data_IF_413504009457
#
_entry.id   IF_413504009457
#
_cell.length_a   1.000
_cell.length_b   1.000
_cell.length_c   1.000
_cell.angle_alpha   90.00
_cell.angle_beta   90.00
_cell.angle_gamma   90.00
#
_symmetry.space_group_name_H-M   'P 1'
#
loop_
_entity.id
_entity.type
_entity.pdbx_description
1 polymer ?
#
# COMPACT_ATOMS: atom_id res chain seq x y z
N UNK A 1 -30.95 -21.72 52.11
CA UNK A 1 -32.09 -20.98 52.58
C UNK A 1 -31.15 -19.19 51.43
N UNK A 2 -31.99 -18.84 50.51
CA UNK A 2 -32.09 -17.16 50.62
C UNK A 2 -30.84 -16.85 49.71
N UNK A 3 -30.81 -16.16 49.13
CA UNK A 3 -31.38 -15.33 48.06
C UNK A 3 -30.67 -14.38 47.18
N UNK A 4 -31.03 -14.18 45.96
CA UNK A 4 -31.40 -13.94 44.65
C UNK A 4 -31.32 -12.26 44.35
N UNK A 5 -30.16 -11.69 43.50
CA UNK A 5 -30.52 -10.31 43.55
C UNK A 5 -30.57 -10.28 42.27
N UNK A 6 -31.76 -9.66 41.15
CA UNK A 6 -31.57 -8.99 40.30
C UNK A 6 -31.57 -7.72 39.95
N UNK A 7 -30.77 -7.08 39.86
CA UNK A 7 -31.00 -5.37 39.53
C UNK A 7 -31.84 -4.91 38.21
N UNK A 8 -32.96 -4.23 38.30
CA UNK A 8 -33.76 -3.27 37.96
C UNK A 8 -33.36 -3.40 36.03
N UNK A 9 -34.08 -3.50 35.48
CA UNK A 9 -34.87 -3.18 34.30
C UNK A 9 -34.91 -1.40 34.63
N UNK A 10 -34.70 -0.69 33.47
CA UNK A 10 -34.96 0.58 32.85
C UNK A 10 -35.57 0.84 31.51
N UNK A 11 -36.86 0.87 31.31
CA UNK A 11 -37.18 1.22 29.47
C UNK A 11 -37.57 2.93 29.64
N UNK A 12 -37.72 3.44 28.97
CA UNK A 12 -38.72 4.05 27.95
C UNK A 12 -38.04 5.57 26.88
N UNK A 13 -37.81 5.54 25.98
CA UNK A 13 -38.68 6.05 24.92
C UNK A 13 -38.54 7.45 24.24
N UNK A 14 -38.63 7.89 22.83
CA UNK A 14 -38.86 7.37 22.04
C UNK A 14 -38.32 8.78 21.12
N UNK A 15 -38.75 8.42 19.65
CA UNK A 15 -38.67 8.71 18.45
C UNK A 15 -39.22 10.26 18.20
N UNK A 16 -38.35 11.10 17.41
CA UNK A 16 -39.28 12.33 16.95
C UNK A 16 -38.70 12.86 15.44
N UNK A 17 -39.79 12.38 14.95
CA UNK A 17 -39.87 12.85 13.48
C UNK A 17 -40.13 14.47 13.03
N UNK A 18 -39.07 14.91 12.52
CA UNK A 18 -38.83 16.15 12.29
C UNK A 18 -38.56 16.29 10.45
N UNK A 19 -39.98 16.51 9.71
CA UNK A 19 -40.25 16.97 8.55
C UNK A 19 -40.14 18.33 8.02
N UNK A 20 -39.82 19.01 7.54
CA UNK A 20 -39.41 20.58 7.00
C UNK A 20 -39.70 20.46 5.69
N UNK A 21 -40.74 20.29 4.94
CA UNK A 21 -40.77 20.89 3.75
C UNK A 21 -40.93 22.37 3.46
N UNK A 22 -40.13 23.01 2.76
CA UNK A 22 -39.97 24.07 2.62
C UNK A 22 -39.91 24.37 1.11
N UNK A 23 -40.50 24.71 0.53
CA UNK A 23 -41.45 24.98 -0.77
C UNK A 23 -40.99 25.87 -1.80
N UNK A 24 -40.82 25.65 -3.37
CA UNK A 24 -40.30 26.30 -4.50
C UNK A 24 -40.72 27.68 -4.22
N UNK A 25 -39.19 28.61 -4.60
CA UNK A 25 -39.67 29.78 -5.49
C UNK A 25 -39.04 29.77 -7.02
N UNK A 26 -40.44 29.70 -7.98
CA UNK A 26 -39.67 29.80 -9.02
C UNK A 26 -39.29 31.19 -9.53
N UNK A 27 -38.11 31.54 -10.12
CA UNK A 27 -37.77 32.81 -10.80
C UNK A 27 -37.29 32.40 -12.30
N UNK A 28 -38.19 33.22 -12.92
CA UNK A 28 -38.16 33.37 -14.33
C UNK A 28 -37.24 34.51 -14.97
N UNK A 29 -36.35 34.22 -15.47
CA UNK A 29 -35.85 35.50 -15.92
C UNK A 29 -34.66 35.69 -16.96
N UNK A 30 -34.37 35.75 -18.55
CA UNK A 30 -33.95 35.11 -19.48
C UNK A 30 -32.83 36.01 -19.66
N UNK A 31 -32.37 35.17 -20.73
CA UNK A 31 -31.04 35.32 -21.67
C UNK A 31 -29.53 35.63 -21.18
N UNK A 32 -28.83 34.76 -22.07
CA UNK A 32 -28.02 34.99 -23.16
C UNK A 32 -26.63 35.07 -22.42
N UNK A 33 -25.71 33.31 -22.28
CA UNK A 33 -24.57 33.12 -22.56
C UNK A 33 -24.09 31.94 -23.07
N UNK A 34 -23.67 31.41 -24.07
CA UNK A 34 -22.98 30.24 -24.67
C UNK A 34 -22.31 29.51 -23.99
N UNK A 35 -22.17 28.24 -22.91
CA UNK A 35 -21.38 27.81 -22.29
C UNK A 35 -21.07 26.64 -23.11
N UNK A 36 -19.80 26.30 -23.50
CA UNK A 36 -19.59 25.17 -24.16
C UNK A 36 -19.38 24.03 -23.69
N UNK A 37 -19.83 23.03 -23.45
CA UNK A 37 -20.36 21.23 -22.68
C UNK A 37 -18.89 21.16 -23.31
N UNK A 38 -18.17 20.95 -21.90
CA UNK A 38 -16.91 20.51 -22.16
C UNK A 38 -16.98 18.86 -21.42
N UNK A 39 -16.95 18.04 -22.61
CA UNK A 39 -17.30 16.72 -22.71
C UNK A 39 -16.01 16.95 -21.84
N UNK A 40 -16.20 16.04 -20.70
CA UNK A 40 -14.82 15.50 -19.80
C UNK A 40 -14.88 13.95 -20.19
N UNK A 41 -14.10 14.08 -21.29
CA UNK A 41 -13.15 12.59 -21.57
C UNK A 41 -12.56 12.43 -20.24
N UNK A 42 -12.68 11.08 -19.71
CA UNK A 42 -11.93 10.73 -19.15
C UNK A 42 -10.51 10.48 -19.35
N UNK A 43 -9.39 11.55 -19.61
CA UNK A 43 -8.15 11.09 -19.60
C UNK A 43 -8.06 10.92 -18.19
N UNK A 44 -7.18 9.88 -18.30
CA UNK A 44 -6.59 9.52 -17.27
C UNK A 44 -5.63 10.02 -17.17
N UNK A 45 -5.66 11.02 -15.62
CA UNK A 45 -4.81 12.16 -15.49
C UNK A 45 -3.62 11.62 -15.71
N UNK A 46 -2.40 11.69 -15.97
CA UNK A 46 -1.00 11.58 -15.78
C UNK A 46 -0.31 12.50 -15.10
N UNK A 47 -1.32 12.30 -13.55
CA UNK A 47 0.01 12.79 -12.68
C UNK A 47 0.51 11.92 -12.23
N UNK A 48 1.91 11.94 -12.28
CA UNK A 48 3.20 11.42 -11.75
C UNK A 48 2.92 10.99 -10.74
N UNK A 49 3.83 9.59 -9.92
CA UNK A 49 3.52 9.08 -8.84
C UNK A 49 3.17 10.11 -8.02
N UNK A 50 2.30 9.77 -7.15
CA UNK A 50 1.35 10.24 -5.43
C UNK A 50 1.22 8.93 -4.97
N UNK A 51 2.26 9.29 -4.11
CA UNK A 51 2.41 8.92 -2.78
C UNK A 51 1.67 9.58 -1.11
N UNK A 52 1.55 8.52 -0.21
CA UNK A 52 0.85 9.19 0.81
C UNK A 52 1.83 9.73 1.64
N UNK A 53 2.04 11.31 2.37
CA UNK A 53 2.66 12.22 3.29
C UNK A 53 3.22 11.53 4.31
N UNK A 54 3.37 11.03 4.11
CA UNK A 54 3.87 9.77 5.62
C UNK A 54 5.38 10.23 6.23
N UNK A 55 5.61 10.39 7.13
CA UNK A 55 6.95 10.09 7.43
C UNK A 55 7.46 8.85 8.07
N UNK A 56 8.24 8.22 7.58
CA UNK A 56 8.58 6.52 7.90
C UNK A 56 8.60 6.16 9.59
N UNK A 57 8.51 4.79 9.86
CA UNK A 57 9.10 4.46 11.14
C UNK A 57 10.66 5.07 11.42
N UNK A 58 11.22 5.04 13.27
CA UNK A 58 12.32 5.48 13.49
C UNK A 58 13.39 4.34 12.43
N UNK A 59 14.08 5.33 12.25
CA UNK A 59 15.27 4.19 11.65
C UNK A 59 15.06 3.78 10.40
N UNK A 60 13.96 3.56 9.50
CA UNK A 60 13.69 2.83 8.60
C UNK A 60 13.85 3.77 7.65
N UNK A 61 15.19 3.42 6.61
CA UNK A 61 15.18 3.86 5.30
C UNK A 61 14.18 3.97 3.93
N UNK A 62 14.62 5.38 3.40
CA UNK A 62 13.93 5.59 1.92
C UNK A 62 12.49 4.82 2.10
N UNK A 63 11.85 5.44 3.11
CA UNK A 63 10.13 4.88 3.39
C UNK A 63 9.67 5.60 2.22
N UNK A 64 8.12 4.82 1.64
CA UNK A 64 7.55 5.07 0.89
C UNK A 64 6.13 5.02 1.18
N UNK A 65 5.24 5.16 1.35
CA UNK A 65 3.66 5.16 1.70
C UNK A 65 2.76 5.09 0.48
N UNK A 66 3.00 4.25 -0.07
CA UNK A 66 2.25 3.73 -1.57
C UNK A 66 0.78 4.52 -2.02
N UNK A 67 -0.08 3.47 -0.52
CA UNK A 67 -1.36 3.70 -0.36
C UNK A 67 -1.85 3.64 0.46
N UNK A 68 -3.04 3.42 1.42
CA UNK A 68 -3.56 3.03 2.28
C UNK A 68 -2.99 1.65 2.95
N UNK A 69 -3.02 0.02 2.18
CA UNK A 69 -2.31 -1.18 2.49
C UNK A 69 -1.17 -1.02 1.94
N UNK A 70 -0.19 -0.46 1.10
CA UNK A 70 0.99 -1.32 0.33
C UNK A 70 2.08 0.47 1.13
N UNK A 71 3.08 -0.02 1.70
CA UNK A 71 4.28 0.69 1.71
C UNK A 71 5.57 0.27 1.73
N UNK A 72 6.56 0.53 0.94
CA UNK A 72 7.53 -0.09 0.24
C UNK A 72 8.82 0.87 0.95
N UNK A 73 10.10 0.08 1.39
CA UNK A 73 11.15 0.81 2.24
C UNK A 73 12.42 -0.04 1.86
N UNK A 74 13.74 0.77 1.97
CA UNK A 74 14.57 0.33 2.64
C UNK A 74 15.26 -0.50 3.51
N UNK A 75 16.30 -0.52 4.50
CA UNK A 75 17.07 -0.91 5.73
C UNK A 75 15.52 -0.88 6.41
N UNK A 76 15.04 -1.41 7.26
CA UNK A 76 14.33 -1.73 8.18
C UNK A 76 15.00 -2.28 9.92
N UNK A 77 14.87 -1.54 10.55
CA UNK A 77 15.60 -2.09 12.09
C UNK A 77 14.24 -3.09 12.90
N UNK A 78 14.90 -3.84 13.53
CA UNK A 78 13.90 -5.02 13.99
C UNK A 78 12.47 -4.34 14.97
N UNK A 79 12.92 -2.94 15.48
CA UNK A 79 12.59 -2.52 16.69
C UNK A 79 11.38 -1.35 15.47
N UNK A 80 11.13 -1.60 14.19
CA UNK A 80 10.42 -0.69 13.68
C UNK A 80 9.14 -1.52 13.41
N UNK A 81 9.01 -3.44 13.42
CA UNK A 81 8.05 -3.80 13.57
C UNK A 81 6.77 -3.74 14.66
N UNK A 82 6.58 -3.23 15.32
CA UNK A 82 5.80 -2.85 16.47
C UNK A 82 5.12 -1.50 16.01
N UNK A 83 6.16 -0.73 15.68
CA UNK A 83 5.39 0.32 15.05
C UNK A 83 4.54 -0.05 13.57
N UNK A 84 5.21 -0.50 12.75
CA UNK A 84 5.12 -1.40 11.58
C UNK A 84 3.30 -1.99 12.11
N UNK A 85 2.95 -2.84 12.58
CA UNK A 85 1.79 -3.16 13.47
C UNK A 85 0.63 -2.31 13.79
N UNK A 86 0.83 -0.92 14.59
CA UNK A 86 0.53 0.07 14.80
C UNK A 86 -0.41 0.67 13.93
N UNK A 87 0.37 0.83 12.47
CA UNK A 87 0.33 1.64 11.38
C UNK A 87 -0.76 0.96 10.67
N UNK A 88 -0.99 -0.21 10.96
CA UNK A 88 -1.87 -1.29 10.59
C UNK A 88 -1.53 -2.10 9.79
N UNK A 89 -0.27 -2.37 9.50
CA UNK A 89 0.44 -3.79 8.24
C UNK A 89 0.06 -4.98 9.13
N UNK A 90 0.05 -5.63 8.11
CA UNK A 90 -0.13 -6.88 8.86
C UNK A 90 0.70 -8.08 8.67
N UNK A 91 1.73 -7.88 7.82
CA UNK A 91 2.69 -8.73 6.60
C UNK A 91 4.06 -7.95 6.52
N UNK A 92 5.05 -8.44 6.74
CA UNK A 92 6.33 -7.77 6.18
C UNK A 92 6.51 -8.46 5.03
N UNK A 93 7.29 -8.27 3.81
CA UNK A 93 8.01 -8.90 3.14
C UNK A 93 9.61 -8.40 3.00
N UNK A 94 10.47 -9.36 3.19
CA UNK A 94 11.57 -8.73 2.95
C UNK A 94 12.57 -9.86 2.02
N UNK A 95 12.99 -8.94 1.46
CA UNK A 95 13.95 -9.10 0.03
C UNK A 95 15.63 -9.45 0.50
N UNK A 96 15.60 -8.76 1.84
CA UNK A 96 17.74 -8.67 1.94
C UNK A 96 17.77 -10.68 2.37
N UNK A 97 19.18 -10.93 1.81
CA UNK A 97 19.65 -11.95 2.48
C UNK A 97 20.21 -11.73 3.88
N UNK A 98 20.77 -12.61 4.72
CA UNK A 98 21.26 -12.98 5.70
C UNK A 98 22.66 -12.32 5.84
N UNK A 99 23.17 -12.64 4.91
CA UNK A 99 24.95 -12.43 4.39
C UNK A 99 25.05 -10.81 3.94
N UNK A 100 24.03 -9.92 4.24
CA UNK A 100 23.78 -8.59 3.31
C UNK A 100 24.75 -7.78 4.65
N UNK A 101 25.56 -6.74 4.29
CA UNK A 101 26.12 -5.73 5.56
C UNK A 101 24.71 -5.16 6.15
N UNK A 102 25.14 -5.46 7.55
CA UNK A 102 23.97 -4.62 8.26
C UNK A 102 22.60 -5.19 7.90
N UNK A 103 22.38 -6.44 7.31
CA UNK A 103 20.75 -7.14 7.64
C UNK A 103 20.98 -7.65 8.99
N UNK A 104 19.64 -7.80 9.11
CA UNK A 104 18.59 -8.14 10.85
C UNK A 104 17.60 -8.89 10.24
N UNK A 105 17.98 -10.42 9.71
CA UNK A 105 16.97 -11.02 9.45
C UNK A 105 16.12 -11.69 10.08
N UNK A 106 17.07 -12.30 10.82
CA UNK A 106 16.56 -13.22 11.98
C UNK A 106 15.95 -12.21 13.27
N UNK A 107 16.60 -11.09 13.93
CA UNK A 107 15.57 -10.72 15.15
C UNK A 107 14.71 -9.78 14.30
N UNK A 108 14.67 -8.94 12.81
CA UNK A 108 13.81 -8.55 12.21
C UNK A 108 12.34 -9.39 11.97
N UNK A 109 12.69 -10.84 11.64
CA UNK A 109 11.86 -12.24 11.77
C UNK A 109 11.02 -12.30 13.48
N UNK A 110 12.04 -12.64 14.41
CA UNK A 110 11.91 -12.88 15.54
C UNK A 110 10.53 -11.71 16.44
N UNK A 111 11.03 -10.05 15.59
CA UNK A 111 10.41 -8.58 16.12
C UNK A 111 9.09 -8.87 15.53
N UNK A 112 8.95 -9.11 13.97
CA UNK A 112 7.63 -8.98 13.20
C UNK A 112 6.94 -9.94 14.13
N UNK A 113 7.49 -11.50 14.02
CA UNK A 113 6.41 -12.03 14.74
C UNK A 113 5.79 -12.10 16.43
N UNK A 114 6.81 -11.40 17.17
CA UNK A 114 6.47 -10.72 18.68
C UNK A 114 5.18 -9.53 18.21
N UNK A 115 5.57 -8.66 17.57
CA UNK A 115 4.47 -7.34 17.01
C UNK A 115 3.23 -8.54 16.30
N UNK A 116 3.48 -9.42 15.83
CA UNK A 116 1.88 -10.38 15.50
C UNK A 116 1.52 -9.91 14.33
N UNK A 117 3.03 -9.70 13.30
CA UNK A 117 3.11 -9.10 11.76
C UNK A 117 3.36 -10.73 11.45
N UNK A 118 2.70 -11.29 10.09
CA UNK A 118 3.24 -12.04 8.95
C UNK A 118 4.49 -11.91 8.63
N UNK A 119 5.51 -12.76 8.38
CA UNK A 119 6.60 -12.47 7.98
C UNK A 119 7.18 -13.45 6.61
N UNK A 120 7.23 -12.76 5.35
CA UNK A 120 7.73 -13.81 3.89
C UNK A 120 9.06 -12.96 3.96
N UNK A 121 9.71 -14.16 3.51
CA UNK A 121 11.12 -13.53 3.18
C UNK A 121 11.78 -14.41 2.11
N UNK A 122 11.63 -13.59 1.24
CA UNK A 122 12.13 -13.92 -0.67
C UNK A 122 13.18 -13.39 -0.87
N UNK A 123 14.45 -13.95 0.12
CA UNK A 123 15.91 -13.10 -0.37
C UNK A 123 16.57 -13.28 -1.73
N UNK A 124 16.85 -12.26 -2.24
CA UNK A 124 17.71 -12.17 -3.73
C UNK A 124 18.73 -11.18 -3.90
N UNK A 125 19.71 -11.95 -4.59
CA UNK A 125 20.82 -10.79 -5.11
C UNK A 125 20.46 -10.41 -6.31
N UNK A 126 20.35 -11.69 -7.02
CA UNK A 126 20.29 -11.22 -8.65
C UNK A 126 18.46 -11.78 -8.78
N UNK A 127 17.76 -10.83 -9.65
CA UNK A 127 16.50 -11.11 -10.05
C UNK A 127 16.31 -12.05 -10.89
N UNK A 128 15.29 -12.97 -10.44
CA UNK A 128 14.82 -14.27 -11.22
C UNK A 128 13.34 -13.99 -11.54
N UNK A 129 12.98 -14.76 -13.00
CA UNK A 129 11.81 -14.92 -12.84
C UNK A 129 10.95 -15.52 -11.61
N UNK A 130 11.18 -16.50 -11.15
CA UNK A 130 10.68 -17.05 -9.69
C UNK A 130 10.60 -16.48 -8.89
N UNK A 131 11.84 -15.36 -8.51
CA UNK A 131 11.55 -14.60 -7.45
C UNK A 131 10.48 -13.25 -8.15
N UNK A 132 10.37 -13.17 -9.30
CA UNK A 132 9.16 -11.96 -9.37
C UNK A 132 7.80 -12.83 -9.08
N UNK A 133 7.85 -14.06 -9.21
CA UNK A 133 6.34 -14.74 -9.19
C UNK A 133 6.49 -15.39 -7.51
N UNK A 134 6.85 -15.76 -7.04
CA UNK A 134 6.89 -15.57 -5.81
C UNK A 134 6.27 -14.37 -4.97
N UNK A 135 7.25 -12.98 -5.45
CA UNK A 135 6.25 -11.89 -5.21
C UNK A 135 5.58 -11.44 -5.49
N UNK A 136 4.68 -11.84 -6.30
CA UNK A 136 3.45 -11.47 -7.10
C UNK A 136 2.46 -12.54 -6.54
N UNK A 137 2.83 -13.29 -6.78
CA UNK A 137 1.87 -14.25 -5.61
C UNK A 137 1.60 -13.64 -4.31
N UNK A 138 2.43 -13.67 -3.06
CA UNK A 138 2.16 -13.00 -2.18
C UNK A 138 2.02 -11.39 -2.24
N UNK A 139 1.71 -10.54 -2.66
CA UNK A 139 1.16 -9.58 -2.86
C UNK A 139 -0.34 -9.16 -3.23
N UNK A 140 -0.58 -10.82 -4.08
CA UNK A 140 -1.99 -10.84 -4.92
C UNK A 140 -2.53 -11.94 -3.49
N UNK A 141 -2.18 -12.15 -2.35
CA UNK A 141 -2.88 -13.10 -1.58
C UNK A 141 -3.62 -11.88 -0.54
N UNK A 142 -4.60 -11.72 -0.53
CA UNK A 142 -5.44 -10.86 0.08
C UNK A 142 -5.34 -10.64 1.99
N UNK A 143 -5.02 -12.16 2.34
CA UNK A 143 -4.65 -12.35 4.20
C UNK A 143 -3.24 -11.51 4.07
N UNK A 144 -2.02 -11.17 3.09
CA UNK A 144 -1.26 -10.90 3.30
C UNK A 144 -1.10 -8.87 3.38
N UNK A 145 -2.60 -8.69 3.07
CA UNK A 145 -3.05 -7.44 3.18
C UNK A 145 -3.51 -6.57 4.42
N UNK A 146 -2.76 -5.74 5.05
CA UNK A 146 -2.28 -4.38 4.44
C UNK A 146 -0.47 -4.62 4.40
N UNK A 147 0.20 -4.48 3.47
CA UNK A 147 1.55 -5.33 3.20
C UNK A 147 2.70 -4.17 3.25
N UNK A 148 3.85 -4.37 3.70
CA UNK A 148 4.92 -3.85 3.92
C UNK A 148 6.00 -3.93 3.37
N UNK A 149 6.96 -3.93 2.24
CA UNK A 149 7.87 -4.17 1.83
C UNK A 149 9.03 -3.87 1.96
N UNK A 150 10.09 -4.62 2.11
CA UNK A 150 11.60 -3.93 1.89
C UNK A 150 12.61 -4.88 1.57
N UNK A 151 14.14 -3.69 1.30
CA UNK A 151 14.79 -3.92 1.26
C UNK A 151 15.89 -3.67 2.20
N UNK A 152 17.40 -3.08 0.84
CA UNK A 152 18.52 -2.67 1.76
C UNK A 152 18.48 -1.30 1.63
N UNK A 153 17.85 -0.78 0.41
CA UNK A 153 17.71 0.68 -0.31
C UNK A 153 16.64 0.78 -1.04
N UNK A 154 15.69 0.19 -0.67
CA UNK A 154 14.42 0.01 -1.58
C UNK A 154 14.28 -0.12 -2.78
N UNK A 155 15.61 -0.51 -3.57
CA UNK A 155 15.86 -0.59 -5.22
C UNK A 155 15.57 -2.01 -5.75
N UNK A 156 15.06 -3.17 -4.99
CA UNK A 156 14.78 -4.04 -5.53
C UNK A 156 13.54 -4.37 -4.97
N UNK A 157 13.17 -3.33 -4.15
CA UNK A 157 11.50 -2.72 -4.22
C UNK A 157 10.92 -2.26 -5.25
N UNK A 158 11.68 -1.53 -5.35
CA UNK A 158 10.80 -0.51 -7.04
C UNK A 158 10.77 -1.60 -8.38
N UNK A 159 11.73 -2.45 -8.07
CA UNK A 159 12.10 -3.26 -9.79
C UNK A 159 10.73 -4.48 -9.50
N UNK A 160 10.68 -4.93 -8.38
CA UNK A 160 9.74 -6.01 -8.18
C UNK A 160 8.01 -5.07 -8.03
N UNK A 161 8.14 -4.12 -7.23
CA UNK A 161 7.02 -2.90 -7.81
C UNK A 161 6.66 -2.42 -8.77
N UNK A 162 7.44 -2.50 -10.16
CA UNK A 162 6.99 -1.89 -11.24
C UNK A 162 6.41 -3.06 -12.29
N UNK A 163 7.47 -4.86 -11.72
CA UNK A 163 6.76 -6.05 -12.21
C UNK A 163 4.93 -5.69 -12.18
N UNK A 164 5.04 -5.71 -10.27
CA UNK A 164 3.33 -5.73 -10.08
C UNK A 164 2.33 -4.82 -10.56
N UNK A 165 2.85 -3.22 -10.76
CA UNK A 165 2.05 -2.19 -11.26
C UNK A 165 1.41 -2.94 -12.72
N UNK A 166 2.70 -3.54 -13.53
CA UNK A 166 2.53 -3.54 -15.32
C UNK A 166 1.62 -5.33 -15.16
N UNK A 167 1.80 -5.88 -14.35
CA UNK A 167 1.14 -7.48 -14.55
C UNK A 167 -0.16 -7.62 -13.92
N UNK A 168 -0.05 -6.28 -12.67
CA UNK A 168 -1.68 -7.22 -11.70
C UNK A 168 -2.40 -5.38 -11.70
N UNK A 169 -2.10 -4.58 -11.79
CA UNK A 169 -2.78 -3.42 -12.11
C UNK A 169 -2.84 -2.78 -13.19
N UNK A 170 -1.93 -3.13 -14.01
CA UNK A 170 -2.79 -2.62 -15.97
C UNK A 170 -2.28 -1.23 -15.62
N UNK A 171 -0.82 -0.56 -15.09
CA UNK A 171 -0.31 0.35 -15.43
C UNK A 171 0.60 0.25 -16.82
N UNK A 172 0.75 1.43 -17.56
CA UNK A 172 1.61 1.86 -18.52
C UNK A 172 2.92 1.64 -18.28
N UNK A 173 4.17 0.88 -18.27
CA UNK A 173 5.20 0.59 -18.15
C UNK A 173 5.96 1.48 -17.55
N UNK A 174 6.18 2.81 -18.70
CA UNK A 174 6.49 4.09 -17.83
C UNK A 174 5.63 4.71 -16.63
N UNK A 175 4.80 4.87 -16.81
CA UNK A 175 4.01 5.10 -14.99
C UNK A 175 4.65 4.24 -14.17
N UNK A 176 4.23 2.54 -14.67
CA UNK A 176 5.19 2.04 -13.23
C UNK A 176 6.68 2.25 -13.14
N UNK A 177 7.42 2.30 -14.08
CA UNK A 177 9.29 2.78 -13.98
C UNK A 177 9.05 3.94 -12.79
N UNK A 178 8.15 4.94 -13.65
CA UNK A 178 8.52 6.20 -12.51
C UNK A 178 7.84 6.46 -11.49
N UNK A 179 6.94 5.61 -11.08
CA UNK A 179 6.60 4.93 -9.50
C UNK A 179 7.71 4.46 -8.79
N UNK A 180 8.64 3.22 -9.64
CA UNK A 180 9.57 2.66 -9.24
C UNK A 180 10.51 3.30 -9.05
N UNK A 181 11.13 4.45 -9.17
CA UNK A 181 12.58 4.97 -9.37
C UNK A 181 11.99 6.10 -8.57
N UNK A 182 10.83 6.51 -8.18
CA UNK A 182 10.27 7.28 -7.11
C UNK A 182 10.74 6.73 -5.60
N UNK A 183 10.19 5.19 -5.62
CA UNK A 183 10.40 4.54 -4.52
C UNK A 183 12.12 4.25 -4.19
N UNK A 184 12.66 4.10 -5.21
CA UNK A 184 13.86 3.54 -5.05
C UNK A 184 14.82 3.48 -6.05
N UNK A 185 14.32 2.80 -6.67
CA UNK A 185 14.68 1.67 -8.07
C UNK A 185 15.60 2.85 -8.81
N UNK A 186 17.12 1.94 -8.76
CA UNK A 186 18.07 2.88 -9.57
C UNK A 186 19.04 2.16 -9.88
N UNK A 187 19.29 0.91 -9.62
CA UNK A 187 20.31 0.09 -10.71
C UNK A 187 19.72 -0.26 -11.94
N UNK A 188 20.51 -0.16 -12.70
CA UNK A 188 20.37 -0.81 -14.43
C UNK A 188 19.96 -2.05 -14.49
N UNK A 189 20.45 -3.19 -13.76
CA UNK A 189 20.31 -4.49 -13.80
C UNK A 189 19.09 -4.89 -13.48
N UNK A 190 18.31 -4.12 -12.13
CA UNK A 190 17.00 -4.14 -12.02
C UNK A 190 16.04 -3.89 -12.45
N UNK A 191 16.36 -2.22 -13.17
CA UNK A 191 15.54 -2.20 -14.39
C UNK A 191 15.49 -2.91 -15.16
N UNK A 192 16.03 -3.18 -15.87
CA UNK A 192 16.41 -4.16 -17.50
C UNK A 192 15.39 -5.63 -16.67
N UNK A 193 16.35 -6.02 -16.30
CA UNK A 193 15.38 -6.98 -15.13
C UNK A 193 13.74 -7.14 -16.01
N UNK A 194 13.36 -6.09 -15.09
CA UNK A 194 11.87 -5.53 -14.38
C UNK A 194 11.30 -5.33 -16.04
N UNK A 195 11.71 -4.91 -16.59
CA UNK A 195 11.26 -4.39 -18.60
C UNK A 195 11.44 -5.76 -18.64
N UNK A 196 12.34 -6.28 -19.22
CA UNK A 196 12.00 -7.64 -20.43
C UNK A 196 11.31 -8.55 -19.66
N UNK A 197 11.17 -8.59 -18.05
CA UNK A 197 10.22 -9.82 -17.30
C UNK A 197 8.64 -9.07 -17.56
N UNK A 198 8.50 -7.93 -18.18
CA UNK A 198 7.04 -7.57 -18.27
C UNK A 198 6.51 -7.46 -19.74
N UNK A 199 8.16 -7.53 -20.76
CA UNK A 199 7.82 -7.33 -22.25
C UNK A 199 7.82 -8.84 -22.38
N UNK A 200 7.84 -10.19 -21.67
CA UNK A 200 7.86 -11.22 -21.92
C UNK A 200 6.15 -11.80 -22.07
N UNK A 201 5.42 -12.28 -23.03
CA UNK A 201 4.44 -13.22 -22.52
C UNK A 201 4.66 -14.26 -21.76
N UNK A 202 4.45 -14.47 -21.14
CA UNK A 202 4.34 -14.91 -19.46
C UNK A 202 2.84 -15.42 -19.39
#
# INVERSE_FOLDING_TARGET
MLQSKPMQQSSYFPTIIGVIFVTMVSVTGCDGTSSPQSSSNTERQDTGPSFQAEEGPEGVRNYTRVDATVACAGATPPEAMAELRNRGFTTVINFRTGGERGATVDAGKQAAEAAGLNYIHIPFREATAEVAESFLEAVADPTNQPVYIHCGSANRVGAMWLIKRVKQDGYTVDAALAEAEAIGLSSTALREFALDYVSASN
#
